data_IF_614171221576
#
_entry.id   IF_614171221576
#
_cell.length_a   1.000
_cell.length_b   1.000
_cell.length_c   1.000
_cell.angle_alpha   90.00
_cell.angle_beta   90.00
_cell.angle_gamma   90.00
#
_symmetry.space_group_name_H-M   'P 1'
#
loop_
_entity.id
_entity.type
_entity.pdbx_description
1 polymer ?
#
# COMPACT_ATOMS: atom_id res chain seq x y z
N UNK A 1 -30.78 -33.10 -3.12
CA UNK A 1 -30.07 -32.57 -1.90
C UNK A 1 -29.92 -30.80 -2.26
N UNK A 2 -30.89 -29.85 -2.48
CA UNK A 2 -30.26 -28.60 -2.35
C UNK A 2 -28.91 -28.35 -1.53
N UNK A 3 -27.84 -27.62 -2.59
CA UNK A 3 -26.44 -27.13 -1.51
C UNK A 3 -27.16 -25.98 -0.69
N UNK A 4 -26.83 -25.90 0.32
CA UNK A 4 -27.01 -24.54 1.57
C UNK A 4 -26.02 -23.80 1.28
N UNK A 5 -27.08 -22.93 0.84
CA UNK A 5 -25.60 -21.86 1.34
C UNK A 5 -24.63 -21.18 1.69
N UNK A 6 -23.53 -21.24 1.42
CA UNK A 6 -22.34 -21.31 2.24
C UNK A 6 -22.92 -20.23 2.83
N UNK A 7 -22.93 -20.40 4.13
CA UNK A 7 -22.60 -19.74 5.58
C UNK A 7 -21.75 -19.16 5.47
N UNK A 8 -21.95 -17.73 5.72
CA UNK A 8 -21.01 -16.33 5.70
C UNK A 8 -19.98 -16.79 6.73
N UNK A 9 -18.64 -16.64 6.06
CA UNK A 9 -17.46 -17.03 6.70
C UNK A 9 -17.24 -16.19 7.84
N UNK A 10 -17.03 -17.24 8.99
CA UNK A 10 -16.31 -15.98 10.30
C UNK A 10 -15.74 -14.92 10.37
N UNK A 11 -15.67 -13.89 11.01
CA UNK A 11 -14.67 -12.67 10.67
C UNK A 11 -13.40 -12.40 10.85
N UNK A 12 -12.53 -12.49 10.60
CA UNK A 12 -11.58 -12.37 10.68
C UNK A 12 -10.82 -12.27 12.00
N UNK A 13 -9.86 -13.00 12.53
CA UNK A 13 -9.84 -12.74 14.34
C UNK A 13 -9.20 -11.52 14.35
N UNK A 14 -9.63 -10.73 15.58
CA UNK A 14 -8.97 -9.70 15.94
C UNK A 14 -7.38 -9.18 16.10
N UNK A 15 -6.43 -9.81 16.31
CA UNK A 15 -5.08 -9.80 16.67
C UNK A 15 -4.80 -9.82 15.09
N UNK A 16 -5.15 -10.87 13.98
CA UNK A 16 -5.34 -10.23 12.49
C UNK A 16 -5.00 -8.62 12.19
N UNK A 17 -6.66 -8.49 12.18
CA UNK A 17 -7.25 -6.90 11.93
C UNK A 17 -6.71 -6.14 12.39
N UNK A 18 -5.86 -6.40 13.68
CA UNK A 18 -5.16 -5.07 14.31
C UNK A 18 -3.46 -5.09 13.56
N UNK A 19 -3.43 -6.30 13.38
CA UNK A 19 -1.92 -6.49 12.48
C UNK A 19 -2.15 -5.60 11.15
N UNK A 20 -3.01 -6.12 10.48
CA UNK A 20 -2.87 -5.53 9.21
C UNK A 20 -3.35 -3.55 9.42
N UNK A 21 -4.13 -3.25 9.78
CA UNK A 21 -4.63 -2.07 10.18
C UNK A 21 -3.39 -1.14 10.52
N UNK A 22 -2.04 -1.62 11.72
CA UNK A 22 -0.93 -1.04 12.48
C UNK A 22 0.10 -1.01 11.31
N UNK A 23 -0.11 -2.11 10.30
CA UNK A 23 1.36 -2.23 8.55
C UNK A 23 0.42 -0.89 7.76
N UNK A 24 -0.63 -0.64 7.78
CA UNK A 24 -1.40 0.75 7.04
C UNK A 24 -1.32 1.66 7.73
N UNK A 25 -1.11 1.97 8.53
CA UNK A 25 -0.94 3.20 9.47
C UNK A 25 0.22 3.54 9.46
N UNK A 26 1.42 2.48 9.59
CA UNK A 26 2.72 2.90 9.58
C UNK A 26 3.35 3.00 8.70
N UNK A 27 2.95 2.91 7.31
CA UNK A 27 3.31 2.98 6.10
C UNK A 27 2.88 4.58 5.59
N UNK A 28 1.54 4.44 6.09
CA UNK A 28 0.99 5.71 6.26
C UNK A 28 1.96 6.94 6.63
N UNK A 29 2.11 6.65 7.85
CA UNK A 29 2.43 7.26 8.84
C UNK A 29 4.04 8.10 8.39
N UNK A 30 4.91 7.21 7.64
CA UNK A 30 6.30 7.19 6.68
C UNK A 30 5.69 7.80 5.34
N UNK A 31 4.75 8.00 4.93
CA UNK A 31 4.53 8.70 4.00
C UNK A 31 3.86 10.36 4.30
N UNK A 32 3.51 10.82 5.63
CA UNK A 32 3.40 11.92 6.04
C UNK A 32 4.25 12.37 6.55
N UNK A 33 5.55 11.99 7.30
CA UNK A 33 6.80 12.02 7.64
C UNK A 33 8.03 12.81 6.64
N UNK A 34 7.50 11.47 5.53
CA UNK A 34 8.48 12.33 4.18
C UNK A 34 7.99 13.36 3.61
N UNK A 35 6.27 13.93 3.77
CA UNK A 35 5.49 15.01 3.39
C UNK A 35 6.36 15.83 4.02
N UNK A 36 6.28 15.79 5.34
CA UNK A 36 6.60 17.31 6.22
C UNK A 36 8.09 17.67 5.68
N UNK A 37 9.11 16.31 5.75
CA UNK A 37 10.44 16.70 5.61
C UNK A 37 11.07 17.26 4.12
N UNK A 38 9.64 16.87 3.34
CA UNK A 38 10.02 17.65 2.00
C UNK A 38 9.55 18.83 1.78
N UNK A 39 8.38 19.33 2.35
CA UNK A 39 7.86 20.64 2.60
C UNK A 39 8.92 21.42 3.51
N UNK A 40 9.76 20.88 4.65
CA UNK A 40 10.64 21.94 5.17
C UNK A 40 11.71 21.86 5.36
N UNK A 41 12.60 20.72 4.34
CA UNK A 41 13.90 20.72 4.02
C UNK A 41 13.68 20.87 2.41
N UNK A 42 13.63 21.79 1.69
CA UNK A 42 13.74 21.76 0.05
C UNK A 42 14.98 21.41 -0.47
N UNK A 43 16.42 22.05 0.24
CA UNK A 43 17.55 21.35 -0.94
C UNK A 43 17.73 20.10 -0.84
N UNK A 44 17.56 19.52 0.64
CA UNK A 44 17.63 18.16 0.75
C UNK A 44 16.78 16.96 0.55
N UNK A 45 15.48 17.53 0.06
CA UNK A 45 14.27 16.77 0.01
C UNK A 45 14.49 15.82 -1.01
N UNK A 46 15.31 15.89 -2.25
CA UNK A 46 15.20 14.83 -3.19
C UNK A 46 16.05 13.82 -3.15
N UNK A 47 17.51 14.08 -1.92
CA UNK A 47 18.34 13.35 -1.73
C UNK A 47 17.60 12.23 -0.52
N UNK A 48 16.80 12.76 0.32
CA UNK A 48 15.71 11.52 1.17
C UNK A 48 15.02 10.90 0.45
N UNK A 49 14.37 11.45 -0.33
CA UNK A 49 13.56 10.61 -1.19
C UNK A 49 13.97 9.90 -1.82
N UNK A 50 15.12 10.19 -2.91
CA UNK A 50 15.89 8.92 -3.55
C UNK A 50 16.51 8.13 -2.46
N UNK A 51 16.77 8.26 -1.55
CA UNK A 51 17.59 7.56 -0.66
C UNK A 51 16.36 6.29 0.25
N UNK A 52 15.26 6.94 0.55
CA UNK A 52 14.25 6.47 1.09
C UNK A 52 13.27 5.67 -0.37
N UNK A 53 13.30 6.20 -1.25
CA UNK A 53 12.78 5.13 -2.61
C UNK A 53 13.37 3.94 -3.28
N UNK A 54 14.56 4.07 -3.28
CA UNK A 54 15.78 3.14 -3.40
C UNK A 54 15.92 1.92 -2.59
N UNK A 55 16.12 2.69 -1.08
CA UNK A 55 15.52 1.88 0.03
C UNK A 55 14.67 0.99 0.01
N UNK A 56 13.36 1.39 -0.37
CA UNK A 56 12.16 0.54 -0.17
C UNK A 56 12.33 -0.52 -1.49
N UNK A 57 12.93 -0.40 -2.53
CA UNK A 57 13.12 -1.10 -3.17
C UNK A 57 13.63 -2.05 -3.18
N UNK A 58 14.83 -2.25 -2.13
CA UNK A 58 15.94 -2.68 -1.54
C UNK A 58 15.76 -4.16 -0.95
N UNK A 59 14.18 -3.36 0.60
CA UNK A 59 13.25 -4.17 1.34
C UNK A 59 12.42 -4.85 0.75
N UNK A 60 11.86 -4.26 -0.31
CA UNK A 60 10.95 -5.15 -0.84
C UNK A 60 11.76 -6.07 -1.95
N UNK A 61 13.05 -6.03 -2.05
CA UNK A 61 13.34 -7.63 -3.16
C UNK A 61 14.35 -8.05 -1.53
N UNK A 62 14.23 -7.74 -0.24
CA UNK A 62 15.06 -8.44 0.23
C UNK A 62 14.25 -9.76 1.45
N UNK A 63 12.82 -8.78 1.10
CA UNK A 63 12.22 -9.25 2.42
C UNK A 63 11.59 -10.64 2.07
N UNK A 64 11.62 -10.94 0.83
CA UNK A 64 11.05 -12.10 0.28
C UNK A 64 12.55 -13.10 0.32
N UNK A 65 13.22 -13.31 0.05
CA UNK A 65 14.29 -14.72 0.96
C UNK A 65 14.16 -14.69 2.00
N UNK A 66 14.17 -13.28 3.05
CA UNK A 66 14.23 -13.36 4.08
C UNK A 66 12.89 -14.02 5.09
N UNK A 67 11.86 -13.86 3.96
CA UNK A 67 10.50 -14.83 4.54
C UNK A 67 10.25 -16.00 4.22
N UNK A 68 11.26 -16.57 3.33
CA UNK A 68 11.14 -17.64 2.82
C UNK A 68 11.98 -18.57 3.71
N UNK A 69 13.33 -18.38 4.28
CA UNK A 69 13.86 -18.88 5.37
C UNK A 69 13.77 -18.61 6.65
N UNK A 70 13.84 -17.41 7.38
CA UNK A 70 13.22 -17.46 8.64
C UNK A 70 11.98 -17.58 8.84
N UNK A 71 10.79 -17.36 8.23
CA UNK A 71 9.51 -17.76 8.11
C UNK A 71 8.96 -15.66 8.22
N UNK A 72 7.67 -15.96 8.01
CA UNK A 72 6.62 -14.61 8.18
C UNK A 72 6.87 -14.09 9.15
N UNK A 73 6.35 -14.41 10.10
CA UNK A 73 6.14 -14.09 11.65
C UNK A 73 8.09 -13.01 12.08
N UNK A 74 9.23 -14.12 12.01
CA UNK A 74 10.66 -13.68 11.88
C UNK A 74 10.67 -12.20 11.64
N UNK A 75 10.42 -12.27 9.76
CA UNK A 75 10.59 -11.48 8.79
C UNK A 75 9.99 -10.28 9.52
N UNK A 76 8.55 -10.42 9.68
CA UNK A 76 8.07 -8.99 10.14
C UNK A 76 8.33 -8.60 11.09
N UNK A 77 8.95 -9.37 12.38
CA UNK A 77 9.62 -8.43 13.66
C UNK A 77 10.88 -7.85 12.81
N UNK A 78 11.67 -8.41 12.48
CA UNK A 78 12.94 -8.15 11.57
C UNK A 78 12.49 -6.61 10.86
N UNK A 79 11.84 -6.41 9.98
CA UNK A 79 11.71 -5.21 9.54
C UNK A 79 10.77 -4.58 9.79
N UNK A 80 9.84 -4.54 11.06
CA UNK A 80 9.71 -3.47 12.63
C UNK A 80 10.38 -3.28 13.32
N UNK A 81 12.25 -3.74 13.48
CA UNK A 81 12.60 -3.44 14.56
C UNK A 81 13.49 -2.87 13.90
N UNK A 82 13.56 -3.19 12.40
CA UNK A 82 14.45 -2.29 11.58
C UNK A 82 13.57 -0.66 11.42
N UNK A 83 12.38 -0.24 11.38
CA UNK A 83 11.47 0.39 10.96
C UNK A 83 11.90 1.73 12.26
N UNK A 84 11.58 0.60 13.91
CA UNK A 84 11.98 1.61 14.59
C UNK A 84 13.41 2.48 15.10
N UNK A 85 14.47 1.34 14.44
CA UNK A 85 15.68 2.10 14.55
C UNK A 85 15.70 3.43 13.42
N UNK A 86 15.37 2.52 12.28
CA UNK A 86 15.36 3.91 11.29
C UNK A 86 14.21 5.32 11.87
N UNK A 87 13.12 5.08 12.35
CA UNK A 87 12.29 6.33 12.83
C UNK A 87 12.98 6.85 13.82
N UNK A 88 13.79 6.63 14.45
CA UNK A 88 14.54 6.64 16.39
C UNK A 88 15.64 7.67 15.51
N UNK A 89 16.48 7.18 14.65
CA UNK A 89 17.59 7.89 14.24
C UNK A 89 17.13 8.92 13.69
N UNK A 90 16.14 9.20 12.36
CA UNK A 90 15.23 10.17 11.28
C UNK A 90 14.65 11.18 13.14
N UNK A 91 14.86 11.05 13.92
CA UNK A 91 13.79 11.73 14.86
C UNK A 91 15.04 12.50 15.65
N UNK A 92 15.83 11.59 16.35
CA UNK A 92 16.41 12.06 17.12
C UNK A 92 18.10 12.96 16.33
N UNK A 93 18.26 12.35 15.55
CA UNK A 93 19.44 13.20 14.87
C UNK A 93 19.50 13.56 13.55
N UNK A 94 20.62 14.52 13.06
CA UNK A 94 20.28 15.73 11.97
C UNK A 94 21.46 14.86 10.86
N UNK A 95 21.67 15.68 9.65
CA UNK A 95 22.68 15.23 8.92
C UNK A 95 22.54 13.67 8.06
N UNK A 96 23.73 13.19 7.70
CA UNK A 96 24.03 12.48 7.78
C UNK A 96 22.79 10.84 7.89
N UNK A 97 23.33 11.02 9.79
CA UNK A 97 22.63 9.86 9.98
C UNK A 97 21.30 9.94 10.39
N UNK A 98 20.35 11.17 10.60
CA UNK A 98 19.13 11.34 9.80
C UNK A 98 18.94 10.55 8.62
N UNK A 99 19.45 10.22 7.59
CA UNK A 99 18.92 10.29 5.69
C UNK A 99 19.52 8.84 6.24
N UNK A 100 20.07 8.18 6.95
CA UNK A 100 20.75 6.83 7.38
C UNK A 100 19.26 5.84 7.92
N UNK A 101 18.46 7.11 8.63
CA UNK A 101 17.71 6.37 9.44
C UNK A 101 16.22 6.61 8.53
N UNK A 102 16.24 7.48 7.95
CA UNK A 102 14.93 7.83 7.07
C UNK A 102 15.17 6.24 5.97
N UNK A 103 16.80 6.14 5.16
CA UNK A 103 16.65 4.70 4.29
C UNK A 103 16.64 3.60 5.47
N UNK A 104 16.64 3.50 6.64
CA UNK A 104 15.96 2.34 7.18
C UNK A 104 14.72 2.23 7.17
N UNK A 105 14.52 3.38 7.70
CA UNK A 105 12.68 3.12 7.48
C UNK A 105 11.58 3.15 6.32
N UNK A 106 12.38 3.37 5.11
CA UNK A 106 11.95 3.04 3.52
C UNK A 106 12.27 1.77 3.47
N UNK A 107 13.44 0.95 3.62
CA UNK A 107 13.76 -0.23 3.03
C UNK A 107 12.74 -1.29 4.35
N UNK A 108 12.52 -0.82 5.32
CA UNK A 108 11.43 -1.86 6.27
C UNK A 108 10.20 -1.60 5.29
N UNK A 109 9.32 -0.37 5.28
CA UNK A 109 8.26 -0.03 4.49
C UNK A 109 8.38 -0.89 3.45
N UNK A 110 9.53 -1.18 2.37
CA UNK A 110 9.24 -1.84 1.31
C UNK A 110 9.11 -3.40 1.83
N UNK A 111 9.87 -3.87 2.76
CA UNK A 111 9.44 -5.17 3.26
C UNK A 111 8.08 -4.89 3.44
N UNK A 112 7.96 -4.34 4.66
CA UNK A 112 6.20 -4.09 5.14
C UNK A 112 5.40 -4.74 3.86
N UNK A 113 5.51 -4.06 2.84
CA UNK A 113 4.49 -4.27 1.54
C UNK A 113 4.45 -5.50 1.17
N UNK A 114 5.27 -6.23 1.28
CA UNK A 114 6.04 -8.14 0.84
C UNK A 114 5.09 -9.04 1.77
N UNK A 115 5.30 -8.72 3.51
CA UNK A 115 5.29 -9.35 4.43
C UNK A 115 4.18 -9.34 4.76
N UNK A 116 3.82 -8.32 5.10
CA UNK A 116 2.22 -8.02 5.59
C UNK A 116 1.20 -8.94 4.68
N UNK A 117 0.72 -8.38 3.71
CA UNK A 117 0.18 -9.25 2.48
C UNK A 117 0.14 -10.73 2.95
N UNK A 118 1.63 -11.61 2.78
CA UNK A 118 1.81 -12.84 2.81
C UNK A 118 1.00 -13.35 4.63
N UNK A 119 1.26 -12.65 5.59
CA UNK A 119 0.78 -12.67 6.90
C UNK A 119 -0.37 -12.62 6.64
N UNK A 120 -1.07 -11.90 6.43
CA UNK A 120 -2.76 -12.02 6.14
C UNK A 120 -3.54 -12.76 5.32
N UNK A 121 -2.46 -13.03 4.04
CA UNK A 121 -2.65 -14.04 3.39
C UNK A 121 -3.42 -15.62 4.55
N UNK A 122 -1.79 -15.61 4.36
CA UNK A 122 -1.73 -17.12 5.08
C UNK A 122 -2.01 -17.35 6.69
N UNK A 123 -2.55 -16.53 6.84
CA UNK A 123 -3.21 -16.56 8.48
C UNK A 123 -4.68 -16.31 8.54
N UNK A 124 -5.15 -16.07 7.00
CA UNK A 124 -6.51 -16.14 7.15
C UNK A 124 -7.17 -16.97 6.44
N UNK A 125 -8.45 -17.72 6.77
CA UNK A 125 -9.14 -18.97 6.15
C UNK A 125 -9.78 -17.88 4.87
N UNK A 126 -10.10 -19.14 3.93
CA UNK A 126 -10.76 -18.93 3.17
C UNK A 126 -11.92 -18.31 3.09
N UNK A 127 -12.02 -16.89 2.40
CA UNK A 127 -12.85 -15.45 2.59
C UNK A 127 -12.55 -14.63 3.58
N UNK A 128 -11.14 -14.44 4.10
CA UNK A 128 -11.27 -13.07 4.33
C UNK A 128 -10.29 -12.37 3.55
N UNK A 129 -10.83 -11.70 2.38
CA UNK A 129 -10.00 -11.22 1.23
C UNK A 129 -9.87 -9.73 1.85
N UNK A 130 -10.76 -9.06 2.61
CA UNK A 130 -10.35 -7.60 2.90
C UNK A 130 -9.70 -7.22 4.16
N UNK A 131 -8.68 -8.12 4.55
CA UNK A 131 -7.64 -7.32 5.11
C UNK A 131 -6.96 -6.21 4.75
N UNK A 132 -6.44 -6.60 3.78
CA UNK A 132 -5.14 -5.99 3.24
C UNK A 132 -5.58 -4.58 2.69
N UNK A 133 -7.09 -4.58 2.21
CA UNK A 133 -7.79 -3.48 1.46
C UNK A 133 -7.97 -2.87 2.61
N UNK A 134 -8.29 -3.24 4.18
CA UNK A 134 -9.03 -2.70 5.40
C UNK A 134 -7.35 -1.40 5.59
N UNK A 135 -6.12 -2.27 5.42
CA UNK A 135 -4.59 -1.83 6.14
C UNK A 135 -4.51 -0.71 4.97
N UNK A 136 -4.58 -0.74 3.12
CA UNK A 136 -4.61 0.36 2.46
C UNK A 136 -4.92 1.38 2.97
N UNK A 137 -6.71 1.19 3.35
CA UNK A 137 -7.74 2.04 3.49
C UNK A 137 -6.83 3.13 4.84
N UNK A 138 -6.44 2.60 5.79
CA UNK A 138 -5.66 2.98 7.04
C UNK A 138 -4.65 3.96 6.47
N UNK A 139 -3.56 3.77 5.26
CA UNK A 139 -2.56 4.88 5.02
C UNK A 139 -3.12 6.36 5.02
N UNK A 140 -4.04 6.95 4.35
CA UNK A 140 -4.06 8.23 4.76
C UNK A 140 -4.35 8.64 6.33
N UNK A 141 -4.72 7.93 6.59
CA UNK A 141 -5.56 8.34 8.29
C UNK A 141 -3.64 8.05 9.27
N UNK A 142 -2.48 7.29 8.58
CA UNK A 142 -1.20 7.73 9.09
C UNK A 142 -0.56 8.93 8.66
N UNK A 143 -0.78 9.01 7.24
CA UNK A 143 -0.03 10.61 6.77
C UNK A 143 -0.77 11.82 7.19
N UNK A 144 -2.10 11.40 7.65
CA UNK A 144 -2.69 13.04 8.42
C UNK A 144 -2.76 13.03 9.23
N UNK A 145 -2.25 11.93 10.43
CA UNK A 145 -2.07 11.88 11.78
C UNK A 145 -0.71 12.73 11.72
N UNK A 146 0.19 11.76 11.20
CA UNK A 146 2.24 12.22 11.05
C UNK A 146 2.08 14.04 10.53
N UNK A 147 1.40 14.35 9.53
CA UNK A 147 1.24 15.94 9.46
C UNK A 147 0.59 16.81 10.31
N UNK A 148 -0.83 16.19 10.93
CA UNK A 148 -1.40 17.18 12.05
C UNK A 148 -0.17 17.41 12.77
N UNK A 149 0.00 16.00 13.68
CA UNK A 149 1.36 16.43 14.66
C UNK A 149 2.16 17.11 14.44
N UNK A 150 2.87 17.26 13.46
CA UNK A 150 4.36 18.14 13.30
C UNK A 150 3.70 19.14 12.42
N UNK A 151 2.93 19.66 11.74
CA UNK A 151 1.91 21.09 12.41
C UNK A 151 2.04 22.42 12.79
N UNK A 152 1.60 21.07 14.37
CA UNK A 152 1.20 21.38 16.10
C UNK A 152 2.76 21.64 16.56
N UNK A 153 3.62 21.31 16.24
CA UNK A 153 5.42 20.85 16.93
C UNK A 153 5.68 22.50 16.29
N UNK A 154 6.67 22.73 17.61
CA UNK A 154 7.91 23.53 17.37
C UNK A 154 8.61 23.14 15.81
N UNK A 155 9.10 21.63 16.59
CA UNK A 155 10.01 20.50 15.71
C UNK A 155 9.15 19.65 15.06
N UNK A 156 8.70 20.44 13.73
CA UNK A 156 8.16 19.17 12.67
C UNK A 156 9.01 18.21 12.25
N UNK A 157 9.96 18.22 11.78
CA UNK A 157 10.16 17.18 11.32
C UNK A 157 10.62 15.98 12.68
N UNK A 158 10.99 16.48 13.36
CA UNK A 158 10.94 15.13 14.66
C UNK A 158 9.73 14.86 15.37
N UNK A 159 8.80 15.47 14.97
CA UNK A 159 7.88 15.21 15.31
C UNK A 159 7.04 14.55 14.80
N UNK A 160 7.14 14.38 13.21
CA UNK A 160 6.54 13.19 12.11
C UNK A 160 7.65 11.98 12.40
N UNK A 161 8.61 11.55 12.80
CA UNK A 161 9.19 10.64 13.16
C UNK A 161 9.12 10.14 14.09
N UNK A 162 8.61 10.68 15.03
CA UNK A 162 8.53 10.34 16.35
C UNK A 162 7.21 9.15 16.05
N UNK A 163 6.06 10.11 15.54
CA UNK A 163 4.22 9.40 15.09
C UNK A 163 4.73 7.94 13.96
N UNK A 164 5.60 8.06 13.31
CA UNK A 164 6.23 6.77 12.28
C UNK A 164 6.45 6.14 13.87
N UNK A 165 7.58 6.04 14.61
CA UNK A 165 8.21 5.26 15.77
C UNK A 165 6.84 4.77 16.31
N UNK A 166 6.12 5.12 17.11
CA UNK A 166 5.26 5.16 17.58
C UNK A 166 4.36 3.90 16.54
N UNK A 167 3.82 4.21 15.49
CA UNK A 167 3.07 3.93 14.50
C UNK A 167 3.89 2.02 14.47
N UNK A 168 5.17 2.13 14.48
CA UNK A 168 6.15 1.32 13.93
C UNK A 168 5.86 0.21 15.61
N UNK A 169 6.04 0.94 16.48
CA UNK A 169 5.85 0.03 17.99
C UNK A 169 4.62 -0.56 18.30
N UNK A 170 3.60 0.10 17.76
CA UNK A 170 1.63 -0.68 17.77
C UNK A 170 2.14 -1.48 16.92
N UNK A 171 2.78 -1.55 15.61
CA UNK A 171 3.05 -2.85 14.72
C UNK A 171 3.41 -3.82 14.91
N UNK A 172 4.61 -3.73 15.76
CA UNK A 172 5.49 -4.56 16.69
C UNK A 172 5.28 -5.60 17.81
N UNK A 173 4.07 -4.88 18.33
CA UNK A 173 3.25 -5.09 19.44
C UNK A 173 2.86 -6.24 18.55
N UNK A 174 1.76 -5.96 17.59
CA UNK A 174 0.37 -6.53 16.57
C UNK A 174 1.25 -7.78 16.50
N UNK A 175 2.52 -7.83 15.66
CA UNK A 175 2.97 -8.45 14.97
C UNK A 175 3.80 -9.84 16.42
N UNK A 176 4.38 -9.56 17.57
CA UNK A 176 4.76 -10.66 18.52
C UNK A 176 3.48 -11.42 19.06
N UNK A 177 2.30 -10.92 18.75
CA UNK A 177 0.91 -11.78 19.41
C UNK A 177 0.44 -12.48 17.86
N UNK A 178 1.42 -12.72 16.95
CA UNK A 178 0.64 -13.24 16.01
C UNK A 178 1.56 -14.85 15.63
N UNK A 179 1.06 -15.78 15.74
CA UNK A 179 1.84 -17.01 15.19
C UNK A 179 2.12 -17.05 13.99
N UNK A 180 3.57 -18.13 13.79
CA UNK A 180 4.21 -17.94 12.61
C UNK A 180 2.86 -18.54 11.53
N UNK A 181 3.36 -18.24 10.28
CA UNK A 181 2.57 -19.11 9.19
C UNK A 181 2.26 -20.55 8.69
N UNK A 182 1.17 -20.83 8.81
CA UNK A 182 0.66 -22.23 8.79
C UNK A 182 1.52 -22.60 7.73
N UNK A 183 1.45 -21.97 5.96
CA UNK A 183 1.92 -22.56 4.72
C UNK A 183 3.57 -22.31 5.10
N UNK A 184 4.43 -21.87 5.63
CA UNK A 184 5.44 -21.99 6.08
C UNK A 184 6.02 -22.92 7.02
N UNK A 185 5.32 -23.52 7.88
CA UNK A 185 5.18 -24.70 9.23
C UNK A 185 5.56 -26.03 8.07
N UNK A 186 3.94 -25.81 7.09
CA UNK A 186 4.29 -27.06 6.72
C UNK A 186 5.11 -27.59 5.46
N UNK A 187 5.55 -26.50 4.75
CA UNK A 187 6.83 -26.50 4.06
C UNK A 187 8.32 -26.63 4.93
N UNK A 188 8.43 -26.43 5.80
CA UNK A 188 9.36 -27.09 6.68
C UNK A 188 9.13 -28.28 7.23
N UNK A 189 7.64 -29.37 7.36
CA UNK A 189 7.60 -30.30 7.55
C UNK A 189 6.87 -30.37 9.07
N UNK A 190 6.48 -28.94 9.77
CA UNK A 190 6.06 -28.71 10.88
C UNK A 190 4.72 -29.09 11.04
N UNK A 191 4.04 -29.90 10.25
CA UNK A 191 2.52 -29.64 10.53
C UNK A 191 1.59 -29.60 11.99
N UNK A 192 2.94 -30.53 13.21
CA UNK A 192 1.97 -29.97 14.21
C UNK A 192 1.47 -28.64 14.51
N UNK A 193 2.70 -27.98 14.38
CA UNK A 193 2.64 -26.56 15.17
C UNK A 193 1.87 -25.76 13.45
N UNK A 194 1.73 -26.24 12.29
CA UNK A 194 1.07 -25.21 11.68
C UNK A 194 -0.69 -25.72 12.10
N UNK A 195 -1.05 -26.56 12.71
CA UNK A 195 -2.40 -27.03 13.22
C UNK A 195 -2.27 -25.95 14.48
N UNK A 196 -1.48 -25.93 15.13
CA UNK A 196 -1.62 -25.22 16.84
C UNK A 196 -1.65 -23.73 16.33
N UNK A 197 -0.94 -23.16 15.06
CA UNK A 197 -1.09 -21.94 14.29
C UNK A 197 -2.25 -21.39 14.37
N UNK A 198 -2.71 -22.34 13.20
CA UNK A 198 -4.33 -22.39 13.02
C UNK A 198 -5.33 -22.08 14.11
N UNK A 199 -5.09 -23.27 14.98
CA UNK A 199 -5.72 -23.44 16.02
C UNK A 199 -5.80 -22.32 16.90
N UNK A 200 -4.87 -21.42 17.38
CA UNK A 200 -4.89 -20.39 18.16
C UNK A 200 -5.65 -19.15 17.34
N UNK A 201 -5.63 -18.83 16.44
CA UNK A 201 -6.38 -18.17 15.68
C UNK A 201 -8.01 -18.43 15.28
N UNK A 202 -7.85 -19.43 15.00
CA UNK A 202 -9.69 -20.18 14.64
C UNK A 202 -10.35 -20.76 15.44
N UNK A 203 -9.82 -21.55 15.76
CA UNK A 203 -10.73 -22.53 16.64
C UNK A 203 -9.78 -23.67 16.42
N UNK A 204 -10.49 -25.32 16.91
CA UNK A 204 -9.96 -26.54 16.20
C UNK A 204 -10.91 -26.94 15.08
N UNK A 205 -11.87 -26.66 14.88
CA UNK A 205 -13.02 -27.40 13.88
C UNK A 205 -12.40 -26.32 12.58
N UNK A 206 -12.35 -25.37 12.30
CA UNK A 206 -11.85 -24.42 11.24
C UNK A 206 -10.34 -24.68 11.41
N UNK A 207 -9.26 -24.92 11.76
CA UNK A 207 -7.93 -25.17 11.61
C UNK A 207 -7.79 -26.72 11.46
N UNK A 208 -8.94 -27.76 11.43
CA UNK A 208 -8.80 -29.21 11.12
C UNK A 208 -8.57 -29.10 9.53
N UNK A 209 -10.26 -28.11 8.96
CA UNK A 209 -10.04 -28.31 7.60
C UNK A 209 -8.94 -27.44 6.83
N UNK A 210 -8.88 -26.51 7.92
CA UNK A 210 -7.79 -25.05 6.83
C UNK A 210 -6.36 -25.82 6.57
N UNK A 211 -6.10 -26.68 7.64
CA UNK A 211 -4.31 -27.46 7.76
C UNK A 211 -4.55 -28.52 6.22
N UNK A 212 -5.36 -29.19 5.65
CA UNK A 212 -5.76 -29.84 4.61
C UNK A 212 -5.72 -28.91 3.47
N UNK A 213 -6.47 -27.65 3.38
CA UNK A 213 -6.34 -27.11 2.22
C UNK A 213 -5.07 -26.43 2.09
N UNK A 214 -4.18 -26.00 3.45
CA UNK A 214 -2.86 -25.58 3.40
C UNK A 214 -1.49 -26.71 3.23
N UNK A 215 -1.76 -27.58 2.93
CA UNK A 215 -1.10 -28.63 2.37
C UNK A 215 -1.13 -28.92 1.14
N UNK A 216 -2.42 -28.75 0.64
CA UNK A 216 -2.99 -29.04 -0.94
C UNK A 216 -2.09 -28.03 -2.03
N UNK A 217 -2.22 -26.47 -0.80
CA UNK A 217 -1.82 -25.21 -1.65
C UNK A 217 -0.10 -25.39 -1.28
N UNK A 218 0.48 -26.21 -0.61
CA UNK A 218 2.00 -25.95 -0.54
C UNK A 218 2.46 -27.08 -1.34
N UNK A 219 1.53 -28.26 -1.79
CA UNK A 219 2.21 -29.12 -2.77
C UNK A 219 1.93 -28.55 -4.03
N UNK A 220 0.72 -27.71 -4.33
CA UNK A 220 0.33 -27.29 -6.03
C UNK A 220 1.65 -25.69 -5.65
N UNK A 221 2.18 -25.17 -5.08
CA UNK A 221 3.18 -24.47 -5.30
C UNK A 221 4.34 -24.98 -5.04
N UNK A 222 5.18 -26.21 -4.84
CA UNK A 222 6.11 -26.96 -4.48
C UNK A 222 6.38 -27.21 -6.12
N UNK A 223 5.34 -27.30 -6.85
CA UNK A 223 5.24 -28.49 -8.46
C UNK A 223 5.70 -27.22 -9.66
N UNK A 224 5.21 -25.71 -9.24
CA UNK A 224 4.98 -24.21 -9.74
C UNK A 224 6.57 -24.18 -9.95
N UNK A 225 6.92 -24.23 -11.13
CA UNK A 225 8.16 -23.53 -11.78
C UNK A 225 8.10 -22.01 -11.91
N UNK A 226 9.41 -21.61 -11.25
CA UNK A 226 9.65 -20.56 -11.36
C UNK A 226 9.17 -20.03 -13.22
N UNK A 227 8.62 -18.19 -13.16
CA UNK A 227 8.23 -18.02 -14.46
C UNK A 227 9.62 -17.50 -15.60
N UNK A 228 9.68 -17.90 -16.41
CA UNK A 228 10.77 -17.23 -17.34
C UNK A 228 10.31 -16.54 -18.26
N UNK A 229 11.19 -15.33 -18.71
CA UNK A 229 10.84 -14.54 -19.58
C UNK A 229 10.47 -15.42 -21.46
N UNK A 230 10.67 -16.55 -21.53
CA UNK A 230 9.75 -17.09 -22.61
C UNK A 230 8.73 -17.86 -22.58
N UNK A 231 8.11 -17.98 -21.04
CA UNK A 231 7.03 -18.00 -20.47
C UNK A 231 5.70 -17.24 -21.21
N UNK A 232 6.05 -15.73 -21.57
CA UNK A 232 5.79 -14.36 -22.08
C UNK A 232 5.00 -14.64 -23.42
N UNK A 233 5.45 -15.89 -23.88
CA UNK A 233 5.10 -15.98 -25.41
C UNK A 233 3.37 -16.72 -25.06
N UNK A 234 3.37 -17.51 -24.02
CA UNK A 234 2.16 -18.33 -23.61
C UNK A 234 1.11 -16.89 -23.72
N UNK A 235 -0.10 -17.22 -24.12
CA UNK A 235 -1.16 -16.38 -23.98
C UNK A 235 -1.45 -15.78 -23.19
N UNK A 236 -1.86 -16.75 -22.01
CA UNK A 236 -2.24 -16.95 -20.82
C UNK A 236 -1.32 -16.08 -19.94
N UNK A 237 -0.25 -16.09 -19.61
CA UNK A 237 0.83 -15.64 -19.16
C UNK A 237 1.40 -14.25 -19.57
N UNK A 238 0.89 -13.80 -20.69
CA UNK A 238 0.87 -12.44 -21.36
C UNK A 238 0.38 -12.01 -20.96
N UNK A 239 -1.18 -12.47 -20.87
CA UNK A 239 -2.73 -11.78 -20.09
C UNK A 239 -2.66 -11.42 -19.02
N UNK A 240 -1.88 -12.48 -18.25
CA UNK A 240 -1.84 -12.40 -16.58
C UNK A 240 -0.49 -11.15 -16.62
N UNK A 241 0.32 -10.93 -17.24
CA UNK A 241 1.33 -9.51 -16.79
C UNK A 241 0.47 -8.77 -17.47
N UNK A 242 -0.18 -8.43 -18.62
CA UNK A 242 -0.54 -7.53 -18.94
C UNK A 242 -1.71 -6.52 -18.24
N UNK A 243 -2.71 -7.61 -17.28
CA UNK A 243 -3.52 -7.50 -16.40
C UNK A 243 -2.60 -6.90 -15.26
N UNK A 244 -2.07 -7.26 -14.74
CA UNK A 244 -1.08 -6.77 -13.49
C UNK A 244 -0.10 -5.39 -13.78
N UNK A 245 0.41 -5.46 -15.31
CA UNK A 245 0.64 -4.03 -15.44
C UNK A 245 -0.49 -3.09 -15.75
N UNK A 246 -1.61 -3.23 -16.13
CA UNK A 246 -2.84 -2.30 -16.26
C UNK A 246 -3.30 -2.06 -14.63
N UNK A 247 -3.02 -2.58 -14.03
CA UNK A 247 -3.96 -2.61 -12.37
C UNK A 247 -2.61 -1.79 -11.78
N UNK A 248 -1.20 -2.03 -12.25
CA UNK A 248 -0.37 -0.88 -11.53
C UNK A 248 -0.58 0.39 -11.93
N UNK A 249 -0.29 0.77 -13.26
CA UNK A 249 -0.71 2.18 -13.57
C UNK A 249 -2.00 2.35 -13.63
N UNK A 250 -3.02 1.63 -13.19
CA UNK A 250 -4.29 2.57 -12.60
C UNK A 250 -3.97 2.74 -11.09
N UNK A 251 -3.29 2.15 -10.66
CA UNK A 251 -2.77 2.84 -9.05
C UNK A 251 -2.08 3.60 -9.21
N UNK A 252 -0.65 3.81 -9.63
CA UNK A 252 0.06 4.61 -9.60
C UNK A 252 0.52 6.01 -10.27
N UNK A 253 -0.39 5.83 -11.63
CA UNK A 253 -0.40 7.13 -12.57
C UNK A 253 -1.28 7.81 -12.03
N UNK A 254 -2.50 8.33 -11.14
CA UNK A 254 -2.64 9.29 -10.38
C UNK A 254 -1.99 9.84 -9.35
N UNK A 255 -0.57 9.74 -9.46
CA UNK A 255 0.55 10.29 -8.36
C UNK A 255 0.24 9.03 -7.26
N UNK A 256 -0.33 8.01 -7.22
CA UNK A 256 -0.05 7.08 -6.15
C UNK A 256 0.19 8.09 -4.46
N UNK A 257 0.87 7.18 -3.47
CA UNK A 257 1.38 7.93 -2.90
C UNK A 257 2.04 9.24 -2.86
N UNK A 258 2.52 9.40 -4.66
CA UNK A 258 3.27 11.03 -3.87
C UNK A 258 2.37 11.99 -3.72
N UNK A 259 1.33 12.16 -4.22
CA UNK A 259 0.28 12.69 -4.01
C UNK A 259 0.32 13.09 -2.16
N UNK A 260 0.24 12.26 -1.42
CA UNK A 260 0.30 12.50 0.18
C UNK A 260 2.01 13.00 0.47
N UNK A 261 2.90 12.49 -0.39
CA UNK A 261 3.98 13.59 0.21
C UNK A 261 4.27 14.76 -0.40
N UNK A 262 3.38 15.22 -1.58
CA UNK A 262 4.06 16.61 -2.36
C UNK A 262 2.97 17.24 -1.60
N UNK A 263 1.63 16.92 -1.23
CA UNK A 263 -0.07 17.96 -0.90
C UNK A 263 0.76 18.92 0.52
N UNK A 264 1.53 18.73 1.19
CA UNK A 264 2.17 20.06 2.51
C UNK A 264 3.14 20.79 1.54
N UNK A 265 4.11 20.32 0.29
CA UNK A 265 5.13 20.75 -0.47
C UNK A 265 4.34 22.05 -1.36
N UNK A 266 3.08 21.38 -1.93
CA UNK A 266 2.01 22.33 -2.79
C UNK A 266 1.55 23.19 -1.91
N UNK A 267 0.52 22.77 -1.16
CA UNK A 267 -0.05 24.14 -0.15
C UNK A 267 1.12 24.51 0.66
N UNK A 268 2.72 24.73 0.99
CA UNK A 268 3.36 25.89 0.75
C UNK A 268 3.85 26.94 0.33
N UNK A 269 3.83 25.97 -0.85
CA UNK A 269 4.41 27.03 -1.84
C UNK A 269 3.53 27.64 -2.85
N UNK A 270 1.66 27.68 -2.12
CA UNK A 270 0.65 28.48 -2.77
C UNK A 270 0.66 29.13 -1.75
N UNK A 271 1.50 29.65 -0.24
CA UNK A 271 1.27 30.26 0.48
C UNK A 271 -0.05 30.12 1.54
N UNK A 272 -0.17 28.73 1.35
CA UNK A 272 -1.46 28.26 2.46
C UNK A 272 -0.74 27.94 3.73
N UNK A 273 -1.42 28.70 4.52
CA UNK A 273 -1.29 29.12 6.26
C UNK A 273 -1.61 27.52 6.73
N UNK A 274 -0.49 27.27 7.96
CA UNK A 274 -0.39 26.13 8.71
C UNK A 274 -2.12 25.38 9.43
N UNK A 275 -2.92 26.55 9.43
CA UNK A 275 -4.50 25.81 9.07
C UNK A 275 -4.92 24.96 8.23
N UNK A 276 -4.73 25.86 7.32
CA UNK A 276 -4.86 24.56 5.89
C UNK A 276 -4.65 23.20 5.80
N UNK A 277 -2.95 23.29 6.25
CA UNK A 277 -2.74 21.75 5.95
C UNK A 277 -3.43 21.35 6.86
N UNK A 278 -3.17 21.88 8.30
CA UNK A 278 -3.56 21.30 9.45
C UNK A 278 -5.24 20.32 9.44
N UNK A 279 -6.18 21.71 8.29
CA UNK A 279 -7.44 21.17 7.99
C UNK A 279 -7.30 19.74 6.94
N UNK A 280 -6.61 20.04 5.94
CA UNK A 280 -6.10 18.86 4.87
C UNK A 280 -6.18 17.73 5.67
N UNK A 281 -4.98 17.59 6.59
CA UNK A 281 -4.73 16.51 7.53
C UNK A 281 -5.58 15.51 8.21
N UNK A 282 -6.12 16.55 9.16
CA UNK A 282 -7.51 15.85 9.49
C UNK A 282 -8.51 15.32 8.48
N UNK A 283 -8.96 16.04 7.68
CA UNK A 283 -9.64 15.38 6.38
C UNK A 283 -9.01 14.28 6.41
N UNK A 284 -8.00 14.07 5.92
CA UNK A 284 -7.39 12.71 5.37
C UNK A 284 -7.65 11.69 6.31
N UNK A 285 -7.69 11.80 7.78
CA UNK A 285 -8.06 10.64 8.52
C UNK A 285 -9.65 10.70 9.02
N UNK A 286 -10.29 11.57 8.50
CA UNK A 286 -11.70 11.09 8.23
C UNK A 286 -12.19 10.44 7.61
N UNK A 287 -11.61 10.60 6.31
CA UNK A 287 -11.56 10.22 4.38
C UNK A 287 -11.64 8.39 4.86
N UNK A 288 -10.19 8.49 5.53
CA UNK A 288 -9.58 7.31 6.08
C UNK A 288 -10.68 6.14 6.73
N UNK A 289 -11.54 7.02 7.57
CA UNK A 289 -12.28 5.90 8.73
C UNK A 289 -13.16 5.69 7.34
N UNK A 290 -13.97 6.71 7.02
CA UNK A 290 -14.85 6.62 6.32
C UNK A 290 -14.73 5.02 5.44
N UNK A 291 -13.49 5.27 4.62
CA UNK A 291 -12.69 4.36 3.82
C UNK A 291 -13.10 3.01 4.20
N UNK A 292 -12.25 2.83 5.21
CA UNK A 292 -12.46 1.70 6.19
C UNK A 292 -13.67 1.02 6.33
N UNK A 293 -14.67 1.93 6.73
CA UNK A 293 -16.18 1.45 6.75
C UNK A 293 -17.13 0.92 5.72
N UNK A 294 -16.47 1.63 4.61
CA UNK A 294 -16.43 1.13 3.27
C UNK A 294 -16.66 0.26 2.80
N UNK A 295 -14.86 -0.32 2.94
CA UNK A 295 -14.59 -1.30 2.38
C UNK A 295 -14.73 -2.61 3.06
N UNK A 296 -15.29 -2.80 4.56
CA UNK A 296 -16.08 -3.55 5.15
C UNK A 296 -17.79 -3.87 4.55
N UNK A 297 -17.91 -3.22 4.05
CA UNK A 297 -19.58 -2.88 3.34
C UNK A 297 -19.71 -3.57 2.20
N UNK A 298 -18.82 -2.80 1.27
CA UNK A 298 -18.71 -3.65 -0.22
C UNK A 298 -18.18 -4.86 -0.70
N UNK A 299 -18.85 -5.74 -0.95
CA UNK A 299 -18.89 -7.30 -0.84
C UNK A 299 -18.68 -7.09 -2.15
N UNK A 300 -18.92 -7.31 -3.27
CA UNK A 300 -18.63 -7.04 -4.70
C UNK A 300 -18.45 -6.12 -5.31
N UNK A 301 -17.68 -5.75 -5.87
CA UNK A 301 -17.41 -4.56 -7.44
C UNK A 301 -17.45 -5.39 -8.49
N UNK A 302 -18.93 -5.82 -9.10
CA UNK A 302 -19.05 -6.40 -10.22
C UNK A 302 -19.05 -5.95 -11.42
N UNK A 303 -18.75 -4.66 -11.32
CA UNK A 303 -18.32 -3.64 -12.67
C UNK A 303 -16.74 -3.11 -12.11
N UNK A 304 -16.00 -3.76 -11.58
CA UNK A 304 -14.45 -3.46 -11.52
C UNK A 304 -13.87 -2.49 -12.04
N UNK A 305 -13.87 -3.15 -13.73
CA UNK A 305 -13.52 -1.44 -14.97
C UNK A 305 -14.02 -0.87 -15.03
N UNK A 306 -15.33 -0.84 -14.93
CA UNK A 306 -15.83 0.56 -14.69
C UNK A 306 -15.90 1.59 -14.11
N UNK A 307 -15.88 0.71 -12.38
CA UNK A 307 -15.20 1.83 -11.18
C UNK A 307 -14.11 2.09 -11.72
N UNK A 308 -13.37 1.09 -11.72
CA UNK A 308 -11.88 1.85 -11.69
C UNK A 308 -11.82 3.24 -12.49
N UNK A 309 -12.39 2.46 -13.75
CA UNK A 309 -12.00 3.53 -14.96
C UNK A 309 -13.23 5.11 -14.78
N UNK A 310 -14.16 4.92 -14.16
CA UNK A 310 -14.63 5.99 -13.58
C UNK A 310 -14.00 6.79 -12.30
N UNK A 311 -13.06 6.27 -12.24
CA UNK A 311 -12.31 6.82 -10.19
C UNK A 311 -11.49 7.25 -11.29
N UNK A 312 -10.76 6.49 -11.89
CA UNK A 312 -9.25 7.13 -12.52
C UNK A 312 -9.59 8.39 -13.43
N UNK A 313 -11.27 8.36 -14.32
CA UNK A 313 -11.74 9.98 -14.84
C UNK A 313 -11.14 10.92 -14.01
N UNK A 314 -12.20 10.91 -12.79
CA UNK A 314 -12.70 11.53 -11.47
C UNK A 314 -11.29 12.16 -11.34
N UNK A 315 -10.14 11.29 -11.11
CA UNK A 315 -8.99 11.32 -10.68
C UNK A 315 -8.31 12.66 -11.93
N UNK A 316 -8.03 12.43 -12.70
CA UNK A 316 -7.54 12.96 -14.63
C UNK A 316 -8.38 14.61 -14.31
N UNK A 317 -9.92 13.89 -14.18
CA UNK A 317 -10.63 16.22 -13.65
C UNK A 317 -10.08 16.49 -13.08
N UNK A 318 -9.63 15.93 -11.67
CA UNK A 318 -9.15 16.37 -10.48
C UNK A 318 -7.73 17.11 -10.72
N UNK A 319 -6.78 16.28 -11.41
CA UNK A 319 -6.03 16.90 -11.70
C UNK A 319 -5.57 18.01 -12.71
N UNK A 320 -6.73 18.22 -14.13
CA UNK A 320 -6.93 18.64 -14.68
C UNK A 320 -7.30 20.55 -14.71
N UNK A 321 -8.21 20.49 -13.12
CA UNK A 321 -9.09 21.59 -12.65
C UNK A 321 -7.51 22.18 -11.52
N UNK A 322 -6.69 20.88 -10.95
CA UNK A 322 -5.40 21.28 -10.14
C UNK A 322 -4.65 22.36 -11.16
N UNK A 323 -4.42 21.74 -12.21
CA UNK A 323 -3.58 22.35 -13.01
C UNK A 323 -3.96 23.80 -13.45
N UNK A 324 -5.53 23.87 -13.94
CA UNK A 324 -5.70 25.23 -14.26
C UNK A 324 -5.91 26.51 -13.20
N UNK A 325 -5.84 25.53 -11.96
CA UNK A 325 -6.21 26.76 -10.82
C UNK A 325 -4.44 27.20 -10.53
N UNK A 326 -3.32 26.24 -10.76
CA UNK A 326 -2.18 26.72 -10.64
C UNK A 326 -1.59 27.84 -11.93
N UNK A 327 -2.22 27.38 -12.74
CA UNK A 327 -2.63 28.43 -14.29
C UNK A 327 -2.86 29.96 -14.11
N UNK A 328 -3.34 29.96 -12.53
CA UNK A 328 -4.35 31.35 -12.38
C UNK A 328 -5.87 31.48 -12.20
N UNK A 329 -6.31 30.37 -12.74
CA UNK A 329 -7.56 30.12 -13.12
C UNK A 329 -8.21 29.49 -11.52
N UNK A 330 -8.61 30.52 -10.64
CA UNK A 330 -9.01 29.34 -9.43
C UNK A 330 -8.04 30.39 -7.94
N UNK A 331 -8.98 29.47 -6.94
CA UNK A 331 -8.64 29.91 -5.60
C UNK A 331 -8.03 28.87 -4.92
N UNK A 332 -6.77 28.84 -4.07
CA UNK A 332 -5.96 28.27 -3.17
C UNK A 332 -6.90 26.61 -2.65
N UNK A 333 -8.35 27.06 -2.63
CA UNK A 333 -8.83 26.19 -1.88
C UNK A 333 -9.77 25.28 -2.93
N UNK A 334 -9.51 25.65 -3.82
CA UNK A 334 -9.82 24.30 -5.56
C UNK A 334 -8.99 23.50 -5.27
N UNK A 335 -7.70 23.96 -5.07
CA UNK A 335 -6.23 22.86 -4.63
C UNK A 335 -6.49 22.24 -3.91
N UNK A 336 -6.72 22.42 -2.32
CA UNK A 336 -7.35 21.29 -1.33
C UNK A 336 -8.07 20.84 -1.28
N UNK A 337 -9.29 20.90 -1.80
CA UNK A 337 -10.33 20.09 -2.29
C UNK A 337 -9.75 19.41 -3.07
N UNK A 338 -9.45 19.68 -4.28
CA UNK A 338 -8.70 18.62 -5.41
C UNK A 338 -7.98 17.56 -4.71
N UNK A 339 -6.87 17.84 -3.69
CA UNK A 339 -5.74 16.92 -3.33
C UNK A 339 -6.64 16.03 -2.88
N UNK A 340 -7.42 16.95 -1.43
CA UNK A 340 -8.31 16.06 -0.75
C UNK A 340 -9.15 14.70 -1.31
N UNK A 341 -10.04 14.82 -2.57
CA UNK A 341 -10.90 13.92 -3.36
C UNK A 341 -9.90 13.29 -4.09
N UNK A 342 -8.69 13.33 -4.25
CA UNK A 342 -7.37 12.57 -4.94
C UNK A 342 -7.53 11.79 -3.94
N UNK A 343 -6.65 11.51 -2.79
CA UNK A 343 -6.06 10.89 -2.00
C UNK A 343 -7.53 9.97 -1.50
N UNK A 344 -8.70 10.85 -1.10
CA UNK A 344 -9.80 9.73 -0.78
C UNK A 344 -10.26 8.63 -1.56
N UNK A 345 -10.12 8.83 -3.45
CA UNK A 345 -10.58 8.29 -4.29
C UNK A 345 -9.29 7.21 -4.48
N UNK A 346 -8.20 7.44 -4.45
CA UNK A 346 -6.51 6.74 -4.38
C UNK A 346 -6.99 5.58 -3.09
N UNK A 347 -7.36 6.30 -2.02
CA UNK A 347 -7.39 5.12 -0.56
C UNK A 347 -8.44 4.61 -0.54
N UNK A 348 -9.32 4.57 -1.23
CA UNK A 348 -10.88 4.37 -1.08
C UNK A 348 -11.44 3.08 -1.55
N UNK A 349 -10.90 3.30 -2.84
CA UNK A 349 -11.14 2.52 -4.23
C UNK A 349 -10.15 2.25 -5.42
N UNK A 350 -9.22 2.72 -5.45
CA UNK A 350 -8.13 2.07 -6.61
C UNK A 350 -7.05 1.45 -5.75
N UNK A 351 -6.61 1.51 -4.35
CA UNK A 351 -5.51 0.84 -4.20
C UNK A 351 -6.70 -0.63 -3.50
N UNK A 352 -7.74 -0.62 -3.07
CA UNK A 352 -8.01 -1.87 -2.48
C UNK A 352 -8.65 -2.74 -3.78
N UNK A 353 -8.93 -1.85 -4.92
CA UNK A 353 -9.08 -2.61 -6.16
C UNK A 353 -8.99 -3.36 -6.82
N UNK A 354 -7.15 -2.35 -7.31
CA UNK A 354 -6.09 -3.30 -7.62
C UNK A 354 -5.32 -4.38 -6.64
N UNK A 355 -5.29 -4.48 -5.59
CA UNK A 355 -4.72 -5.18 -4.86
C UNK A 355 -5.80 -7.02 -4.86
N UNK A 356 -6.57 -6.91 -4.89
CA UNK A 356 -7.61 -7.95 -4.65
C UNK A 356 -8.11 -8.15 -6.22
N UNK A 357 -8.04 -7.76 -7.15
CA UNK A 357 -8.19 -8.13 -8.66
C UNK A 357 -7.77 -9.34 -9.46
N UNK A 358 -8.48 -10.10 -9.49
CA UNK A 358 -7.69 -11.22 -10.06
C UNK A 358 -8.53 -11.22 -11.47
N UNK A 359 -7.55 -11.50 -12.13
CA UNK A 359 -8.67 -11.90 -14.13
C UNK A 359 -9.13 -13.10 -13.99
N UNK A 360 -10.47 -13.20 -14.42
CA UNK A 360 -11.08 -14.43 -14.00
C UNK A 360 -10.51 -15.66 -15.65
N UNK A 361 -9.81 -14.68 -16.73
CA UNK A 361 -9.37 -15.34 -17.65
C UNK A 361 -7.75 -16.02 -17.54
N UNK A 362 -7.36 -15.44 -15.65
CA UNK A 362 -6.04 -16.36 -15.88
C UNK A 362 -6.03 -17.62 -14.84
N UNK A 363 -5.61 -18.80 -15.35
CA UNK A 363 -5.52 -19.87 -14.77
C UNK A 363 -5.28 -19.70 -13.21
N UNK A 364 -6.00 -20.49 -12.28
CA UNK A 364 -5.10 -20.09 -10.91
C UNK A 364 -3.88 -20.57 -10.55
N UNK A 365 -3.46 -21.35 -11.04
CA UNK A 365 -1.70 -21.43 -11.24
C UNK A 365 -0.94 -20.26 -11.16
N UNK A 366 -1.07 -19.29 -12.10
CA UNK A 366 -0.99 -17.90 -12.38
C UNK A 366 -1.16 -17.12 -11.64
N UNK A 367 -2.20 -16.78 -10.59
CA UNK A 367 -3.01 -15.71 -9.61
C UNK A 367 -1.94 -15.54 -8.86
N UNK A 368 -0.97 -16.47 -8.03
CA UNK A 368 -0.22 -15.88 -7.33
C UNK A 368 0.74 -15.33 -7.88
N UNK A 369 1.30 -15.96 -8.98
CA UNK A 369 2.13 -15.42 -10.02
C UNK A 369 2.33 -13.77 -10.13
N UNK A 370 1.16 -13.93 -10.93
CA UNK A 370 0.25 -12.12 -11.10
C UNK A 370 0.26 -11.12 -9.90
N UNK A 371 -0.31 -12.00 -8.74
CA UNK A 371 -0.14 -10.73 -7.13
C UNK A 371 1.46 -10.73 -7.20
N UNK A 372 2.25 -11.24 -6.96
CA UNK A 372 3.92 -11.12 -7.09
C UNK A 372 4.15 -10.03 -7.76
N UNK A 373 3.72 -10.28 -9.48
CA UNK A 373 4.61 -8.92 -10.23
C UNK A 373 4.02 -7.93 -9.87
N UNK A 374 2.62 -8.29 -9.72
CA UNK A 374 2.10 -6.68 -9.38
C UNK A 374 2.29 -6.14 -7.62
N UNK A 375 2.63 -6.42 -7.18
CA UNK A 375 3.16 -6.31 -5.70
C UNK A 375 4.52 -5.54 -6.12
N UNK A 376 5.64 -6.15 -6.23
CA UNK A 376 6.57 -5.51 -6.80
C UNK A 376 6.92 -4.72 -7.78
N UNK A 377 5.96 -4.59 -9.08
CA UNK A 377 5.35 -3.71 -9.88
C UNK A 377 5.13 -2.24 -9.20
N UNK A 378 4.46 -2.87 -8.26
CA UNK A 378 3.55 -1.45 -7.80
C UNK A 378 4.74 -0.59 -7.05
N UNK A 379 5.80 -1.53 -6.39
CA UNK A 379 6.89 -0.41 -5.46
C UNK A 379 7.66 0.07 -6.40
N UNK A 380 8.01 -0.62 -7.06
CA UNK A 380 9.16 -0.25 -7.90
C UNK A 380 8.01 0.83 -8.58
N UNK A 381 7.37 1.24 -9.28
CA UNK A 381 6.59 1.91 -9.62
C UNK A 381 6.21 3.14 -8.65
N UNK A 382 5.82 3.00 -7.56
CA UNK A 382 5.67 4.10 -6.71
C UNK A 382 6.83 4.81 -6.20
N UNK A 383 8.32 3.81 -5.75
CA UNK A 383 9.11 4.90 -5.77
C UNK A 383 9.64 5.53 -7.18
N UNK A 384 9.79 5.26 -8.44
CA UNK A 384 10.01 5.95 -9.40
C UNK A 384 8.88 7.01 -9.79
N UNK A 385 7.71 6.80 -9.30
CA UNK A 385 6.70 8.03 -9.52
C UNK A 385 6.93 9.04 -8.96
N UNK A 386 7.42 8.60 -7.83
CA UNK A 386 7.50 9.76 -6.29
C UNK A 386 8.83 10.64 -6.90
N UNK A 387 9.78 9.61 -6.92
CA UNK A 387 11.30 10.38 -7.52
C UNK A 387 10.90 11.33 -8.83
N UNK A 388 10.33 11.05 -9.65
CA UNK A 388 9.96 11.62 -10.48
C UNK A 388 8.88 13.34 -10.44
N UNK A 389 8.43 12.62 -9.55
CA UNK A 389 6.89 14.17 -9.19
C UNK A 389 7.57 14.58 -8.40
N UNK A 390 8.66 14.34 -7.31
CA UNK A 390 9.87 15.52 -7.05
C UNK A 390 10.76 16.36 -7.81
N UNK A 391 11.25 15.58 -8.79
CA UNK A 391 11.91 16.50 -9.93
C UNK A 391 11.47 17.03 -10.96
N UNK A 392 10.17 16.90 -11.02
CA UNK A 392 9.00 17.80 -11.64
C UNK A 392 9.14 18.78 -10.92
N UNK A 393 8.56 18.62 -9.54
CA UNK A 393 8.36 20.06 -9.17
C UNK A 393 9.32 20.67 -8.68
N UNK A 394 10.73 20.25 -8.56
CA UNK A 394 11.77 20.93 -8.11
C UNK A 394 12.55 21.65 -8.84
N UNK A 395 12.40 21.68 -10.73
CA UNK A 395 12.90 21.79 -11.70
C UNK A 395 11.80 22.49 -12.54
N UNK A 396 10.52 21.77 -12.73
CA UNK A 396 9.49 22.27 -13.91
C UNK A 396 8.68 23.16 -13.17
N UNK A 397 8.52 23.21 -12.10
CA UNK A 397 7.28 23.55 -11.02
C UNK A 397 5.51 22.13 -10.91
N UNK A 398 5.30 23.05 -10.05
CA UNK A 398 4.23 22.72 -9.35
C UNK A 398 3.03 21.86 -10.82
N UNK A 399 2.77 23.01 -11.38
CA UNK A 399 1.55 23.03 -12.46
C UNK A 399 1.70 21.67 -13.56
N UNK A 400 3.48 21.84 -13.82
CA UNK A 400 3.90 20.51 -15.10
C UNK A 400 3.35 19.38 -14.34
N UNK A 401 3.39 18.86 -12.83
CA UNK A 401 3.60 17.87 -12.31
C UNK A 401 2.42 17.61 -12.54
N UNK A 402 0.64 18.52 -12.49
CA UNK A 402 -0.68 17.89 -12.43
C UNK A 402 -1.04 17.96 -13.98
N UNK A 403 -0.66 18.47 -14.96
CA UNK A 403 -0.68 17.90 -16.55
C UNK A 403 0.01 16.78 -16.85
N UNK A 404 1.08 16.47 -15.85
CA UNK A 404 1.83 15.21 -16.55
C UNK A 404 0.86 14.38 -15.49
N UNK A 405 0.29 14.52 -14.37
CA UNK A 405 -0.40 13.07 -14.10
C UNK A 405 -2.12 13.25 -14.45
N UNK A 406 -2.38 14.65 -14.95
CA UNK A 406 -3.74 14.24 -15.96
C UNK A 406 -3.31 13.10 -17.25
N UNK A 407 -2.85 13.72 -18.19
CA UNK A 407 -2.06 12.94 -19.37
C UNK A 407 -1.98 11.48 -18.68
N UNK A 408 -1.26 11.34 -17.56
CA UNK A 408 -1.26 9.53 -16.97
C UNK A 408 -2.65 9.42 -16.86
N UNK A 409 -3.54 9.71 -16.00
CA UNK A 409 -4.62 9.07 -15.80
C UNK A 409 -5.70 8.76 -17.23
N UNK A 410 -5.42 9.63 -18.30
CA UNK A 410 -6.11 9.27 -19.53
C UNK A 410 -5.33 8.31 -20.12
N UNK A 411 -4.32 8.12 -19.89
CA UNK A 411 -4.07 6.82 -20.62
C UNK A 411 -4.15 5.70 -19.84
N UNK A 412 -4.38 5.67 -18.71
CA UNK A 412 -4.62 4.59 -17.57
C UNK A 412 -6.52 4.29 -17.68
N UNK A 413 -7.16 5.49 -17.62
CA UNK A 413 -8.42 5.38 -18.18
C UNK A 413 -8.58 4.23 -19.51
N UNK A 414 -7.85 4.93 -20.42
CA UNK A 414 -8.07 3.76 -21.67
C UNK A 414 -7.37 2.62 -21.73
N UNK A 415 -6.31 2.32 -20.76
CA UNK A 415 -5.66 1.04 -20.35
C UNK A 415 -6.95 0.07 -19.92
N UNK A 416 -7.51 0.53 -18.67
CA UNK A 416 -8.37 -0.39 -17.87
C UNK A 416 -9.81 -0.60 -18.65
N UNK A 417 -10.24 0.12 -19.76
CA UNK A 417 -11.69 0.63 -20.34
C UNK A 417 -10.95 -0.61 -21.48
N UNK A 418 -9.94 -0.98 -22.12
CA UNK A 418 -9.60 -2.13 -23.03
C UNK A 418 -8.87 -2.84 -22.87
N UNK A 419 -8.60 -3.00 -21.39
CA UNK A 419 -7.40 -4.39 -20.91
C UNK A 419 -8.07 -4.98 -20.61
N UNK A 420 -8.84 -4.81 -19.50
CA UNK A 420 -9.68 -5.44 -17.96
C UNK A 420 -10.61 -5.93 -18.84
N UNK A 421 -10.96 -7.04 -18.35
CA UNK A 421 -12.47 -7.25 -18.71
C UNK A 421 -13.37 -7.18 -17.90
N UNK A 422 -14.60 -6.76 -18.59
CA UNK A 422 -15.87 -6.77 -17.44
C UNK A 422 -16.23 -7.02 -16.31
N UNK A 423 -16.13 -8.47 -15.81
CA UNK A 423 -15.95 -8.95 -14.70
C UNK A 423 -14.54 -9.13 -14.27
N UNK A 424 -14.20 -8.70 -13.62
CA UNK A 424 -12.87 -9.24 -12.32
C UNK A 424 -13.43 -9.52 -11.23
N UNK A 425 -13.13 -11.02 -11.28
CA UNK A 425 -13.11 -11.34 -9.38
C UNK A 425 -12.42 -10.51 -8.67
N UNK A 426 -12.78 -9.85 -7.43
CA UNK A 426 -12.32 -9.01 -5.96
C UNK A 426 -12.33 -10.22 -4.67
#
# INVERSE_FOLDING_TARGET
>A
MTPHPPRSAPPAPVRLRLYAWAAGLFLGALEGALAVVVADIRSGALALVCVVGVAMVLGTVASRPLARHLGRRRTGLVVAVLAAVGAGLAAGLDGVPALIGAGLAGSAAGGMLVVAPLVCHELSLRGHKRLMPQAMALGPAGAGVATLAAWWSPARTPTAWVVVAVAVLVHLFCALRLPESPAWLVRQSRDVEAFEALRRLHGTLEASVAIDWTRLDAEMLAEQQALTPADLRVPQVRAAVLTGAVLILAQEAPLGAAALVLAPLVAVDLGLGAGAIATSAAVWVGLALLALALVTRIEQLRFLRVVLGTVVAVLGATFLVTGLTLGGVGGAWTIVVSLTILVASQSVLVLPACQGAIDPRIPPWLVEAQRRASATGGVLARAGVLIAALLAVLHLGTSVLYWAAFALSLVSVVAVLLRLPRELKV
#
